data_IF_476312614888
#
_entry.id   IF_476312614888
#
_cell.length_a   1.000
_cell.length_b   1.000
_cell.length_c   1.000
_cell.angle_alpha   90.00
_cell.angle_beta   90.00
_cell.angle_gamma   90.00
#
_symmetry.space_group_name_H-M   'P 1'
#
loop_
_entity.id
_entity.type
_entity.pdbx_description
1 polymer ?
#
# COMPACT_ATOMS: atom_id res chain seq x y z
N UNK A 1 -11.92 12.45 28.06
CA UNK A 1 -13.17 13.45 27.41
C UNK A 1 -12.80 13.10 26.05
N UNK A 2 -13.66 12.36 25.81
CA UNK A 2 -13.33 11.60 24.27
C UNK A 2 -13.92 12.48 23.26
N UNK A 3 -13.17 13.30 22.11
CA UNK A 3 -13.33 14.21 20.96
C UNK A 3 -14.26 13.35 19.81
N UNK A 4 -14.34 12.14 19.79
CA UNK A 4 -15.03 12.00 19.30
C UNK A 4 -14.81 10.24 18.74
N UNK A 5 -14.90 9.92 17.13
CA UNK A 5 -14.39 8.12 16.22
C UNK A 5 -13.60 8.64 15.66
N UNK A 6 -12.20 7.98 16.38
CA UNK A 6 -11.02 8.05 14.69
C UNK A 6 -11.77 7.01 13.63
N UNK A 7 -11.22 7.99 12.36
CA UNK A 7 -10.78 6.82 11.41
C UNK A 7 -9.60 6.62 10.87
N UNK A 8 -8.83 5.56 10.90
CA UNK A 8 -7.63 5.37 10.48
C UNK A 8 -7.83 4.50 9.61
N UNK A 9 -6.56 3.98 8.83
CA UNK A 9 -5.73 3.06 8.36
C UNK A 9 -5.81 1.96 9.22
N UNK A 10 -6.49 0.38 9.00
CA UNK A 10 -5.77 -0.28 9.56
C UNK A 10 -4.35 -0.73 10.16
N UNK A 11 -3.82 -0.38 9.67
CA UNK A 11 -2.25 -0.47 9.69
C UNK A 11 -1.74 0.39 10.75
N UNK A 12 -2.61 1.50 11.14
CA UNK A 12 -2.17 2.28 12.50
C UNK A 12 -2.56 1.47 13.72
N UNK A 13 -3.08 0.87 13.79
CA UNK A 13 -3.58 0.15 14.89
C UNK A 13 -2.74 -1.32 15.26
N UNK A 14 -2.12 -1.02 16.35
CA UNK A 14 -1.73 -2.05 16.75
C UNK A 14 -2.27 -3.13 17.85
N UNK A 15 -1.91 -4.40 18.21
CA UNK A 15 -2.45 -5.00 19.28
C UNK A 15 -2.67 -4.84 20.60
N UNK A 16 -1.49 -4.02 20.66
CA UNK A 16 -1.88 -3.36 22.66
C UNK A 16 -2.54 -1.83 22.81
N UNK A 17 -3.37 -1.29 21.30
CA UNK A 17 -3.86 -0.62 21.73
C UNK A 17 -5.14 -0.86 21.87
N UNK A 18 -5.93 -2.27 22.18
CA UNK A 18 -6.81 -2.84 22.84
C UNK A 18 -7.38 -2.53 23.97
N UNK A 19 -6.27 -1.88 24.97
CA UNK A 19 -6.44 -1.32 26.11
C UNK A 19 -6.95 -0.39 26.22
N UNK A 20 -7.33 0.95 25.15
CA UNK A 20 -7.68 1.85 24.98
C UNK A 20 -8.20 2.17 24.03
N UNK A 21 -8.98 1.62 23.04
CA UNK A 21 -9.60 1.68 21.71
C UNK A 21 -10.60 0.35 21.47
N UNK A 22 -11.52 0.13 21.28
CA UNK A 22 -12.13 -0.99 20.37
C UNK A 22 -12.30 -0.10 18.69
N UNK A 23 -11.46 -1.25 18.21
CA UNK A 23 -11.41 -0.95 16.54
C UNK A 23 -12.47 -2.10 15.96
N UNK A 24 -13.36 -1.12 14.68
CA UNK A 24 -14.11 -2.10 14.37
C UNK A 24 -13.74 -1.69 12.68
N UNK A 25 -14.25 -2.96 11.82
CA UNK A 25 -13.71 -3.09 10.52
C UNK A 25 -14.61 -1.83 9.53
N UNK A 26 -13.61 -1.49 8.94
CA UNK A 26 -13.96 -0.03 7.97
C UNK A 26 -14.43 -1.20 6.06
N UNK A 27 -13.73 -2.31 6.22
CA UNK A 27 -13.85 -2.63 4.72
C UNK A 27 -15.09 -2.89 3.92
N UNK A 28 -15.96 -2.89 4.75
CA UNK A 28 -17.48 -2.56 3.78
C UNK A 28 -17.99 -1.21 4.11
N UNK A 29 -17.30 -0.71 4.14
CA UNK A 29 -18.01 1.11 4.19
C UNK A 29 -16.89 1.70 3.34
N UNK A 30 -15.34 1.53 3.48
CA UNK A 30 -14.89 2.42 2.57
C UNK A 30 -13.82 1.39 1.72
N UNK A 31 -13.65 2.40 0.09
CA UNK A 31 -12.66 1.32 -0.75
C UNK A 31 -11.14 1.26 0.05
N UNK A 32 -10.82 0.09 -0.44
CA UNK A 32 -9.43 0.17 -0.19
C UNK A 32 -8.77 1.13 -0.91
N UNK A 33 -7.36 1.51 -0.33
CA UNK A 33 -6.40 2.72 -0.37
C UNK A 33 -4.96 1.59 -1.14
N UNK A 34 -4.60 2.31 -2.10
CA UNK A 34 -3.36 1.59 -2.58
C UNK A 34 -1.95 2.40 -2.35
N UNK A 35 -1.19 1.85 -1.86
CA UNK A 35 0.09 2.57 -1.81
C UNK A 35 0.87 2.57 -2.67
N UNK A 36 1.59 3.89 -3.52
CA UNK A 36 2.33 3.73 -4.85
C UNK A 36 3.55 4.07 -4.38
N UNK A 37 4.73 3.61 -5.24
CA UNK A 37 5.96 4.05 -5.49
C UNK A 37 6.17 5.40 -6.47
N UNK A 38 6.42 6.48 -6.34
CA UNK A 38 7.06 7.34 -7.17
C UNK A 38 8.38 7.61 -7.77
N UNK A 39 8.09 7.84 -8.74
CA UNK A 39 9.81 8.40 -9.43
C UNK A 39 9.78 9.65 -10.31
N UNK A 40 10.69 9.95 -10.44
CA UNK A 40 10.97 10.96 -11.80
C UNK A 40 10.48 10.76 -13.17
N UNK A 41 10.09 10.75 -14.10
CA UNK A 41 10.51 10.48 -15.24
C UNK A 41 11.79 10.62 -16.05
N UNK A 42 12.38 9.55 -16.69
CA UNK A 42 13.47 9.69 -17.43
C UNK A 42 14.66 9.61 -16.10
N UNK A 43 14.22 9.62 -14.44
CA UNK A 43 15.22 9.45 -13.66
C UNK A 43 15.92 8.32 -13.95
N UNK A 44 17.35 7.89 -13.48
CA UNK A 44 17.90 6.33 -14.10
C UNK A 44 17.88 5.82 -12.54
N UNK A 45 17.29 4.70 -12.32
CA UNK A 45 16.67 3.85 -11.81
C UNK A 45 17.96 3.19 -11.13
N UNK A 46 18.90 3.67 -10.52
CA UNK A 46 19.83 2.89 -9.55
C UNK A 46 19.35 1.42 -9.08
N UNK A 47 20.70 0.77 -9.31
CA UNK A 47 20.65 -1.31 -8.56
C UNK A 47 19.82 -0.46 -7.47
N UNK A 48 20.32 0.15 -6.13
CA UNK A 48 19.93 0.50 -5.02
C UNK A 48 18.77 0.70 -5.11
N UNK A 49 18.31 1.79 -5.76
CA UNK A 49 16.44 2.41 -5.65
C UNK A 49 15.58 0.90 -6.01
N UNK A 50 16.04 0.04 -6.98
CA UNK A 50 15.32 -1.26 -7.72
C UNK A 50 15.36 -2.35 -6.41
N UNK A 51 16.27 -2.33 -5.99
CA UNK A 51 16.28 -3.64 -4.68
C UNK A 51 15.61 -3.01 -3.36
N UNK A 52 15.76 -1.50 -2.98
CA UNK A 52 14.87 -0.82 -2.37
C UNK A 52 13.17 -1.20 -2.28
N UNK A 53 12.46 -1.08 -3.58
CA UNK A 53 11.68 -1.47 -4.15
C UNK A 53 11.42 -2.67 -3.71
N UNK A 54 11.94 -3.47 -3.97
CA UNK A 54 11.82 -4.86 -4.02
C UNK A 54 11.39 -5.82 -2.64
N UNK A 55 12.71 -4.26 -1.50
CA UNK A 55 12.10 -5.13 -0.15
C UNK A 55 11.21 -4.68 0.44
N UNK A 56 10.23 -3.77 0.10
CA UNK A 56 8.84 -3.16 0.30
C UNK A 56 7.82 -4.18 -0.43
N UNK A 57 7.93 -4.33 -1.83
CA UNK A 57 7.10 -4.66 -2.41
C UNK A 57 7.82 -6.20 -3.63
N UNK A 58 7.92 -7.54 -3.19
CA UNK A 58 8.16 -8.15 -3.36
C UNK A 58 7.54 -8.71 -4.90
N UNK A 59 6.20 -8.35 -5.22
CA UNK A 59 5.51 -8.52 -6.26
C UNK A 59 6.31 -7.25 -7.60
N UNK A 60 7.05 -6.45 -7.41
CA UNK A 60 7.05 -5.58 -8.16
C UNK A 60 9.09 -5.61 -8.72
N UNK A 61 8.54 -6.51 -9.66
CA UNK A 61 9.82 -7.20 -10.26
C UNK A 61 11.09 -5.94 -11.04
N UNK A 62 12.37 -6.10 -11.49
CA UNK A 62 12.94 -4.75 -11.96
C UNK A 62 12.58 -4.92 -13.44
N UNK A 63 11.93 -6.21 -13.86
CA UNK A 63 11.57 -5.77 -15.20
C UNK A 63 10.41 -4.99 -15.45
N UNK A 64 9.15 -5.56 -14.87
CA UNK A 64 8.08 -4.62 -14.56
C UNK A 64 7.97 -2.90 -14.33
N UNK A 65 8.90 -3.18 -13.20
CA UNK A 65 9.37 -1.33 -12.74
C UNK A 65 10.27 -0.98 -14.30
N UNK A 66 11.22 -1.12 -14.59
CA UNK A 66 11.45 -0.76 -15.66
C UNK A 66 10.36 -0.39 -17.06
N UNK A 67 9.45 -1.21 -17.06
CA UNK A 67 8.35 -1.09 -18.14
C UNK A 67 7.56 0.12 -17.70
N UNK A 68 7.26 0.10 -16.23
CA UNK A 68 6.66 1.10 -16.28
C UNK A 68 7.19 2.52 -16.10
N UNK A 69 8.87 2.67 -15.94
CA UNK A 69 9.48 3.91 -15.92
C UNK A 69 9.85 4.25 -17.36
N UNK A 70 9.33 3.46 -18.36
CA UNK A 70 9.00 3.70 -20.21
C UNK A 70 8.00 4.40 -20.48
N UNK A 71 7.28 3.97 -19.38
CA UNK A 71 5.64 4.74 -19.53
C UNK A 71 5.60 6.05 -19.75
N UNK A 72 4.45 6.64 -20.37
CA UNK A 72 4.14 8.31 -20.14
C UNK A 72 2.98 8.70 -19.80
N UNK A 73 2.11 7.60 -19.39
CA UNK A 73 0.70 8.10 -18.08
C UNK A 73 0.69 7.09 -17.55
N UNK A 74 -0.29 7.21 -16.23
CA UNK A 74 -0.70 6.17 -14.99
C UNK A 74 -1.61 5.71 -15.60
N UNK A 75 -2.40 5.78 -17.03
CA UNK A 75 -2.91 5.22 -17.64
C UNK A 75 -2.35 3.77 -18.80
N UNK A 76 -0.97 4.07 -18.54
CA UNK A 76 -0.39 3.17 -19.31
C UNK A 76 0.47 2.00 -18.30
N UNK A 77 0.63 2.62 -17.62
CA UNK A 77 1.03 2.00 -16.30
C UNK A 77 -0.08 1.07 -15.71
N UNK A 78 -1.16 1.45 -15.24
CA UNK A 78 -2.01 0.64 -14.47
C UNK A 78 -2.65 -0.59 -15.07
N UNK A 79 -2.61 -1.06 -16.75
CA UNK A 79 -2.75 -2.62 -17.15
C UNK A 79 -1.22 -3.55 -16.63
N UNK A 80 -0.47 -2.77 -16.87
CA UNK A 80 0.94 -3.81 -16.56
C UNK A 80 0.84 -4.09 -14.58
N UNK A 81 -0.16 -3.97 -14.07
CA UNK A 81 -0.53 -4.28 -12.51
C UNK A 81 -1.42 -5.35 -12.52
N UNK A 82 -2.44 -5.27 -13.09
CA UNK A 82 -4.42 -5.32 -13.48
C UNK A 82 -4.16 -6.91 -13.19
N UNK A 83 -2.97 -7.89 -13.40
CA UNK A 83 -3.30 -8.94 -13.10
C UNK A 83 -2.19 -9.45 -11.73
N UNK A 84 -1.46 -8.89 -10.92
CA UNK A 84 -0.58 -8.87 -9.74
C UNK A 84 -2.17 -8.78 -8.72
N UNK A 85 -1.68 -9.66 -8.01
CA UNK A 85 -2.81 -9.51 -6.51
C UNK A 85 -1.97 -8.44 -5.38
N UNK A 86 -2.37 -7.69 -5.02
CA UNK A 86 -1.68 -6.65 -4.31
C UNK A 86 -1.46 -7.29 -2.70
N UNK A 87 -0.49 -7.05 -2.48
CA UNK A 87 -0.99 -7.48 -0.32
C UNK A 87 -1.82 -6.82 -0.04
N UNK A 88 -2.81 -7.08 0.56
CA UNK A 88 -3.23 -6.37 1.60
C UNK A 88 -2.59 -5.75 3.15
N UNK A 89 -2.64 -4.73 3.66
CA UNK A 89 -1.73 -4.42 4.97
C UNK A 89 -2.97 -4.21 5.78
N UNK A 90 -2.73 -5.05 6.89
CA UNK A 90 -4.12 -4.86 7.74
C UNK A 90 -3.28 -4.49 9.61
N UNK A 91 -3.91 -4.02 10.06
CA UNK A 91 -3.43 -4.11 11.98
C UNK A 91 -3.80 -5.16 12.64
N UNK A 92 -3.43 -5.27 13.94
CA UNK A 92 -3.87 -6.78 14.53
C UNK A 92 -5.01 -7.19 14.18
N UNK A 93 -5.10 -8.50 13.78
CA UNK A 93 -5.61 -9.88 13.65
C UNK A 93 -7.26 -9.93 14.47
N UNK A 94 -7.26 -9.11 15.66
CA UNK A 94 -8.41 -9.27 16.40
C UNK A 94 -8.92 -7.97 16.15
N UNK A 95 -9.16 -7.13 14.71
CA UNK A 95 -10.25 -6.47 14.60
C UNK A 95 -11.74 -6.66 14.65
N UNK A 96 -12.57 -6.63 15.19
CA UNK A 96 -13.98 -7.45 14.49
C UNK A 96 -14.42 -6.69 13.60
N UNK A 97 -14.18 -7.78 12.61
CA UNK A 97 -15.72 -8.00 11.42
C UNK A 97 -17.14 -7.37 12.11
#
# INVERSE_FOLDING_TARGET
>A
MGMGIGVISGMAYECDDHEDFIAVSGENIFPKCTTYFGFRRGMILSRYAMSFINLFAEHLNPKLIMKAAETKTQDEVNPLFSKIELPVKGGCDQIKL
#
